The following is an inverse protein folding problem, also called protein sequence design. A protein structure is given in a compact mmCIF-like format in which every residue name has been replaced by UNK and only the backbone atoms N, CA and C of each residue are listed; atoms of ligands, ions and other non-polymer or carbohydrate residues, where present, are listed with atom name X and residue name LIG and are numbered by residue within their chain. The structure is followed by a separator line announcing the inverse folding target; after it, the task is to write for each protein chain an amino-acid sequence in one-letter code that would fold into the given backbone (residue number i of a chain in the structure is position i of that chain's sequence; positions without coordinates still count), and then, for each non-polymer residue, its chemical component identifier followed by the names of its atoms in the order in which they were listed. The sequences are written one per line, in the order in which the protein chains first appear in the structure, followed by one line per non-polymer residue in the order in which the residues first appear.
data_IF_776923043470
#
_entry.id   IF_776923043470
#
_cell.length_a   1.000
_cell.length_b   1.000
_cell.length_c   1.000
_cell.angle_alpha   90.00
_cell.angle_beta   90.00
_cell.angle_gamma   90.00
#
_symmetry.space_group_name_H-M   'P 1'
#
loop_
_entity.id
_entity.type
_entity.pdbx_description
1 polymer ?
#
# COMPACT_ATOMS: atom_id res chain seq x y z
N UNK A 1 -32.22 28.91 9.31
CA UNK A 1 -30.95 29.21 8.34
C UNK A 1 -29.89 28.69 8.52
N UNK A 2 -28.88 27.76 7.59
CA UNK A 2 -27.97 27.17 7.83
C UNK A 2 -26.73 28.35 8.00
N UNK A 3 -25.78 29.13 8.60
CA UNK A 3 -24.63 29.87 8.11
C UNK A 3 -23.54 29.08 7.33
N UNK A 4 -22.77 29.96 6.77
CA UNK A 4 -21.34 29.21 6.01
C UNK A 4 -20.26 28.21 6.69
N UNK A 5 -20.26 28.97 8.12
CA UNK A 5 -19.67 28.10 8.85
C UNK A 5 -19.99 26.55 9.26
N UNK A 6 -21.60 26.64 9.50
CA UNK A 6 -22.05 25.52 9.51
C UNK A 6 -21.78 24.61 8.59
N UNK A 7 -22.19 25.19 7.65
CA UNK A 7 -22.36 24.65 6.54
C UNK A 7 -21.02 23.79 5.77
N UNK A 8 -19.95 24.46 6.54
CA UNK A 8 -18.75 23.94 5.99
C UNK A 8 -18.02 23.05 7.06
N UNK A 9 -18.46 22.93 7.93
CA UNK A 9 -18.57 22.11 9.36
C UNK A 9 -18.98 20.81 8.54
N UNK A 10 -20.14 20.86 8.45
CA UNK A 10 -21.09 19.14 7.82
C UNK A 10 -20.08 18.90 6.41
N UNK A 11 -19.61 19.38 5.66
CA UNK A 11 -19.14 19.31 4.45
C UNK A 11 -18.07 18.54 4.70
N UNK A 12 -16.84 19.17 5.56
CA UNK A 12 -16.05 18.42 6.34
C UNK A 12 -16.12 17.35 6.45
N UNK A 13 -17.23 17.33 7.37
CA UNK A 13 -18.17 15.79 8.10
C UNK A 13 -17.57 14.54 7.64
N UNK A 14 -18.87 15.09 6.36
CA UNK A 14 -18.93 14.36 5.27
C UNK A 14 -17.79 13.77 4.49
N UNK A 15 -16.95 14.63 4.69
CA UNK A 15 -15.68 14.11 3.69
C UNK A 15 -14.60 13.62 4.67
N UNK A 16 -14.82 13.76 5.63
CA UNK A 16 -13.77 13.15 6.94
C UNK A 16 -14.24 11.35 6.93
N UNK A 17 -15.75 11.32 7.17
CA UNK A 17 -16.69 10.11 7.00
C UNK A 17 -16.10 9.37 5.69
N UNK A 18 -15.88 9.95 4.26
CA UNK A 18 -15.54 9.22 3.41
C UNK A 18 -14.19 8.24 3.96
N UNK A 19 -13.17 9.27 4.14
CA UNK A 19 -11.44 9.58 3.81
C UNK A 19 -11.56 7.56 5.24
N UNK A 20 -12.02 7.84 6.21
CA UNK A 20 -12.68 6.89 7.55
C UNK A 20 -12.79 5.54 6.81
N UNK A 21 -13.79 5.40 5.72
CA UNK A 21 -13.98 4.50 4.44
C UNK A 21 -13.40 3.96 4.12
N UNK A 22 -12.74 5.35 3.42
CA UNK A 22 -10.95 4.81 2.62
C UNK A 22 -9.99 4.09 3.42
N UNK A 23 -9.90 4.50 4.44
CA UNK A 23 -8.92 4.03 5.42
C UNK A 23 -8.96 2.26 5.99
N UNK A 24 -10.22 2.00 5.94
CA UNK A 24 -11.07 0.61 6.48
C UNK A 24 -10.45 0.05 5.27
N UNK A 25 -10.42 0.21 3.84
CA UNK A 25 -10.45 -0.18 2.75
C UNK A 25 -9.11 -0.67 2.63
N UNK A 26 -8.05 0.30 2.54
CA UNK A 26 -6.89 0.58 2.42
C UNK A 26 -6.13 -0.27 3.65
N UNK A 27 -6.60 -0.59 5.10
CA UNK A 27 -5.90 -1.69 5.79
C UNK A 27 -6.01 -2.76 5.01
N UNK A 28 -7.71 -3.04 5.12
CA UNK A 28 -7.97 -4.53 4.86
C UNK A 28 -7.36 -5.26 3.34
N UNK A 29 -6.99 -3.92 2.62
CA UNK A 29 -6.25 -4.28 1.33
C UNK A 29 -5.06 -4.52 1.37
N UNK A 30 -4.26 -3.95 2.40
CA UNK A 30 -2.95 -4.14 3.01
C UNK A 30 -2.78 -5.34 3.40
N UNK A 31 -3.68 -5.78 4.38
CA UNK A 31 -3.91 -7.23 5.26
C UNK A 31 -3.68 -8.04 4.20
N UNK A 32 -4.72 -8.31 3.33
CA UNK A 32 -4.52 -8.99 2.03
C UNK A 32 -3.28 -9.70 1.30
N UNK A 33 -3.00 -8.34 1.13
CA UNK A 33 -1.70 -8.14 0.47
C UNK A 33 -0.27 -8.65 0.59
N UNK A 34 -0.33 -8.54 2.37
CA UNK A 34 0.28 -9.05 3.24
C UNK A 34 0.81 -10.71 3.47
N UNK A 35 -0.82 -11.49 3.52
CA UNK A 35 -0.83 -12.83 3.23
C UNK A 35 -0.36 -13.11 2.21
N UNK A 36 -0.25 -12.49 0.68
CA UNK A 36 0.43 -13.00 -0.11
C UNK A 36 1.54 -12.94 0.02
N UNK A 37 2.12 -11.84 0.60
CA UNK A 37 3.88 -11.73 0.59
C UNK A 37 4.16 -12.64 2.04
N UNK A 38 3.32 -12.91 3.00
CA UNK A 38 4.07 -13.74 3.86
C UNK A 38 4.28 -15.24 3.05
N UNK A 39 2.93 -15.64 2.70
CA UNK A 39 3.12 -16.83 1.77
C UNK A 39 4.57 -17.45 0.93
N UNK A 40 4.33 -16.30 0.15
CA UNK A 40 5.78 -15.57 -0.87
C UNK A 40 7.21 -16.28 0.11
N UNK A 41 7.05 -15.22 0.63
CA UNK A 41 8.54 -15.47 2.14
C UNK A 41 8.38 -17.05 2.53
N UNK A 42 7.27 -17.67 3.16
CA UNK A 42 7.50 -19.18 3.57
C UNK A 42 8.16 -19.62 2.12
N UNK A 43 7.72 -19.60 0.84
CA UNK A 43 8.09 -20.67 -0.33
C UNK A 43 9.35 -20.20 -0.60
N UNK A 44 10.14 -18.83 -0.18
CA UNK A 44 11.09 -18.80 -0.59
C UNK A 44 12.35 -19.32 0.60
N UNK A 45 11.36 -18.79 1.73
CA UNK A 45 12.42 -19.74 2.72
C UNK A 45 12.84 -21.45 2.36
N UNK A 46 11.99 -22.20 2.63
CA UNK A 46 11.65 -23.83 1.91
C UNK A 46 12.43 -23.90 1.27
N UNK A 47 12.98 -23.06 0.06
CA UNK A 47 13.18 -23.32 -1.44
C UNK A 47 14.89 -22.49 -1.48
N UNK A 48 15.20 -22.15 -0.28
CA UNK A 48 16.44 -20.97 -0.32
C UNK A 48 16.93 -20.09 -1.41
N UNK A 49 15.47 -19.26 -1.51
CA UNK A 49 15.26 -18.69 -2.63
C UNK A 49 15.74 -16.92 -2.11
N UNK A 50 16.32 -15.85 -2.75
CA UNK A 50 17.15 -14.86 -1.70
C UNK A 50 15.66 -13.95 -1.53
N UNK A 51 15.21 -13.45 -0.15
CA UNK A 51 14.79 -12.26 -0.08
C UNK A 51 14.12 -11.22 -0.93
N UNK A 52 15.18 -10.76 -1.10
CA UNK A 52 14.90 -9.69 -1.79
C UNK A 52 14.74 -10.08 -3.78
N UNK A 53 14.07 -9.50 -4.59
CA UNK A 53 14.19 -9.80 -6.27
C UNK A 53 14.30 -8.45 -7.01
N UNK A 54 15.02 -7.80 -7.00
CA UNK A 54 15.22 -6.46 -7.82
C UNK A 54 14.73 -6.29 -8.71
N UNK A 55 14.39 -7.37 -9.56
CA UNK A 55 14.00 -7.33 -11.15
C UNK A 55 12.47 -7.10 -10.78
N UNK A 56 11.88 -7.86 -9.73
CA UNK A 56 10.57 -7.79 -9.26
C UNK A 56 9.90 -6.45 -8.68
N UNK A 57 10.90 -6.31 -8.17
CA UNK A 57 10.88 -4.78 -7.40
C UNK A 57 10.74 -3.52 -8.72
N UNK A 58 11.05 -4.08 -9.74
CA UNK A 58 11.51 -3.19 -11.07
C UNK A 58 10.11 -2.41 -12.13
N UNK A 59 9.85 -4.01 -11.57
CA UNK A 59 7.97 -4.10 -12.72
C UNK A 59 7.49 -3.71 -11.81
N UNK A 60 7.48 -4.17 -10.41
CA UNK A 60 6.20 -3.36 -9.60
C UNK A 60 6.18 -1.83 -9.63
N UNK A 61 7.36 -1.22 -9.73
CA UNK A 61 6.98 -0.35 -9.99
C UNK A 61 7.20 0.84 -10.81
N UNK A 62 7.14 -0.19 -11.87
CA UNK A 62 6.85 0.49 -13.29
C UNK A 62 5.39 0.26 -13.63
N UNK A 63 4.97 -0.55 -13.16
CA UNK A 63 3.17 -1.10 -12.86
C UNK A 63 2.57 -0.09 -12.16
N UNK A 64 3.17 0.69 -10.79
CA UNK A 64 2.68 1.54 -9.96
C UNK A 64 2.17 2.59 -10.46
N UNK A 65 3.47 2.84 -11.63
CA UNK A 65 3.97 4.09 -12.04
C UNK A 65 2.92 4.53 -13.74
N UNK A 66 2.24 3.35 -13.93
CA UNK A 66 0.83 3.55 -14.59
C UNK A 66 -0.57 3.29 -14.15
N UNK A 67 -0.26 2.73 -12.79
CA UNK A 67 -1.76 2.41 -12.18
C UNK A 67 -1.84 4.22 -11.49
N UNK A 68 -0.95 5.18 -11.22
CA UNK A 68 -0.72 6.24 -10.79
C UNK A 68 -1.37 6.51 -11.56
N UNK A 69 -0.77 7.01 -12.77
CA UNK A 69 -1.25 7.87 -13.59
C UNK A 69 -3.03 7.45 -14.36
N UNK A 70 -3.24 5.86 -14.36
CA UNK A 70 -4.73 6.08 -14.45
C UNK A 70 -5.88 6.30 -13.32
N UNK A 71 -5.18 6.65 -12.28
CA UNK A 71 -5.96 6.95 -10.80
C UNK A 71 -5.76 8.43 -10.87
N UNK A 72 -4.85 9.13 -11.56
CA UNK A 72 -4.99 10.45 -10.94
C UNK A 72 -4.30 10.69 -9.06
N UNK A 73 -3.45 9.85 -9.07
CA UNK A 73 -2.73 9.93 -7.43
C UNK A 73 -1.00 10.39 -8.40
N UNK A 74 -0.66 11.58 -7.69
CA UNK A 74 0.89 11.73 -7.75
C UNK A 74 1.52 9.95 -7.67
N UNK A 75 2.60 10.09 -8.49
CA UNK A 75 3.38 9.08 -9.00
C UNK A 75 4.20 9.40 -7.73
N UNK A 76 4.83 10.02 -7.09
CA UNK A 76 5.95 10.61 -6.38
C UNK A 76 5.53 9.74 -4.99
N UNK A 77 4.06 9.88 -4.30
CA UNK A 77 3.88 9.36 -3.59
C UNK A 77 3.60 8.19 -3.23
N UNK A 78 2.95 7.94 -4.56
CA UNK A 78 2.59 6.44 -5.00
C UNK A 78 4.12 5.29 -4.69
N UNK A 79 5.05 5.94 -4.99
CA UNK A 79 6.87 5.36 -5.33
C UNK A 79 7.32 5.17 -4.08
N UNK A 80 7.21 6.43 -3.24
CA UNK A 80 7.28 6.46 -1.73
C UNK A 80 6.62 5.39 -0.86
N UNK A 81 5.50 5.70 -1.07
CA UNK A 81 4.37 3.97 -0.05
C UNK A 81 4.87 2.87 -0.60
N UNK A 82 5.01 2.40 -2.15
CA UNK A 82 5.38 1.31 -2.28
C UNK A 82 6.69 1.18 -2.03
N UNK A 83 8.02 1.88 -1.86
CA UNK A 83 9.16 1.68 -1.66
C UNK A 83 8.76 1.21 0.61
N UNK A 84 8.26 1.92 0.65
CA UNK A 84 8.60 1.20 2.18
C UNK A 84 7.38 0.31 2.53
N UNK A 85 6.62 -0.34 1.69
CA UNK A 85 5.90 -1.50 1.71
C UNK A 85 6.54 -2.55 1.18
N UNK A 86 7.42 -2.32 0.27
CA UNK A 86 8.96 -3.33 -0.21
C UNK A 86 9.64 -3.73 0.51
N UNK A 87 10.60 -2.69 1.44
CA UNK A 87 11.32 -2.55 2.44
C UNK A 87 10.79 -3.32 3.88
N UNK A 88 9.65 -3.10 4.07
CA UNK A 88 9.10 -4.28 5.13
C UNK A 88 8.69 -5.41 4.60
N UNK A 89 8.53 -5.80 3.32
CA UNK A 89 8.53 -7.05 3.30
C UNK A 89 9.61 -7.97 2.89
N UNK A 90 10.42 -6.91 2.55
CA UNK A 90 11.78 -7.91 2.77
C UNK A 90 12.57 -8.13 4.30
N UNK A 91 11.94 -7.38 4.73
CA UNK A 91 12.60 -7.29 6.19
C UNK A 91 11.76 -8.63 6.78
N UNK A 92 10.43 -8.86 6.59
CA UNK A 92 10.15 -10.01 6.95
C UNK A 92 10.04 -11.55 6.67
N UNK A 93 10.52 -11.47 4.87
CA UNK A 93 11.31 -12.61 4.65
C UNK A 93 12.78 -12.82 5.21
N UNK A 94 13.13 -11.94 5.25
CA UNK A 94 14.92 -12.06 5.89
C UNK A 94 14.68 -12.78 7.46
N UNK A 95 13.84 -12.31 8.49
CA UNK A 95 13.48 -13.47 9.30
C UNK A 95 12.81 -14.64 9.49
N UNK A 96 12.09 -14.83 7.97
CA UNK A 96 12.16 -16.16 8.03
C UNK A 96 13.27 -17.25 7.28
N UNK A 97 13.89 -16.43 7.00
CA UNK A 97 14.99 -17.53 6.75
C UNK A 97 16.33 -17.93 7.79
N UNK A 98 15.77 -17.15 8.65
CA UNK A 98 17.19 -16.69 10.07
C UNK A 98 16.80 -18.19 10.61
#
# INVERSE_FOLDING_TARGET
MTDATTLAENVLRDHRAAIDRLDAILVYTLAERFKQTQAVGRLKAEHNLPPSDPAREGRQMARLEELSVAADLDPVLAKKFLTFIISEVIRHHEKLQK
#
